data_IF_568379966692
#
_entry.id   IF_568379966692
#
_cell.length_a   1.000
_cell.length_b   1.000
_cell.length_c   1.000
_cell.angle_alpha   90.00
_cell.angle_beta   90.00
_cell.angle_gamma   90.00
#
_symmetry.space_group_name_H-M   'P 1'
#
loop_
_entity.id
_entity.type
_entity.pdbx_description
1 polymer ?
#
# COMPACT_ATOMS: atom_id res chain seq x y z
N UNK A 1 -14.08 21.69 -4.09
CA UNK A 1 -13.65 22.79 -5.55
C UNK A 1 -12.41 23.29 -5.04
N UNK A 2 -11.66 24.03 -4.28
CA UNK A 2 -10.84 24.41 -4.20
C UNK A 2 -9.52 23.53 -4.70
N UNK A 3 -9.37 22.29 -3.94
CA UNK A 3 -8.51 21.52 -4.25
C UNK A 3 -8.39 20.78 -6.01
N UNK A 4 -9.89 20.51 -6.02
CA UNK A 4 -9.93 20.13 -7.72
C UNK A 4 -9.54 21.01 -8.65
N UNK A 5 -9.48 22.17 -8.19
CA UNK A 5 -8.57 23.50 -9.38
C UNK A 5 -7.14 23.95 -8.99
N UNK A 6 -6.77 23.58 -7.79
CA UNK A 6 -5.72 23.54 -7.94
C UNK A 6 -4.67 22.18 -8.83
N UNK A 7 -5.10 20.95 -8.58
CA UNK A 7 -4.94 20.10 -9.07
C UNK A 7 -5.00 20.60 -10.87
N UNK A 8 -6.09 20.82 -11.41
CA UNK A 8 -6.33 21.22 -12.57
C UNK A 8 -5.35 22.98 -13.21
N UNK A 9 -5.14 23.46 -12.43
CA UNK A 9 -4.12 24.17 -12.71
C UNK A 9 -2.65 23.72 -12.41
N UNK A 10 -2.14 22.64 -11.46
CA UNK A 10 -0.73 22.44 -11.54
C UNK A 10 -0.75 21.37 -12.93
N UNK A 11 -1.67 21.09 -13.49
CA UNK A 11 -1.29 20.40 -14.90
C UNK A 11 -0.70 21.12 -16.07
N UNK A 12 -0.96 22.44 -16.33
CA UNK A 12 -0.58 23.35 -17.11
C UNK A 12 1.13 23.43 -17.09
N UNK A 13 1.47 23.09 -15.70
CA UNK A 13 3.02 22.67 -16.66
C UNK A 13 3.60 21.14 -16.46
N UNK A 14 4.48 20.74 -17.20
CA UNK A 14 5.29 19.22 -17.46
C UNK A 14 5.19 18.92 -15.78
N UNK A 15 4.59 18.59 -14.80
CA UNK A 15 4.84 18.22 -13.45
C UNK A 15 5.47 16.56 -13.62
N UNK A 16 6.27 16.64 -13.37
CA UNK A 16 7.63 15.39 -13.04
C UNK A 16 6.68 14.09 -12.48
N UNK A 17 6.46 13.17 -13.31
CA UNK A 17 5.40 11.89 -12.98
C UNK A 17 5.54 11.49 -11.96
N UNK A 18 7.02 11.89 -10.88
CA UNK A 18 7.26 10.71 -9.96
C UNK A 18 7.04 12.38 -8.63
N UNK A 19 6.49 13.32 -8.98
CA UNK A 19 5.66 14.20 -8.08
C UNK A 19 4.68 14.31 -7.68
N UNK A 20 3.35 13.27 -9.20
CA UNK A 20 2.35 12.83 -8.81
C UNK A 20 2.15 11.52 -8.08
N UNK A 21 3.45 10.82 -8.15
CA UNK A 21 3.07 9.18 -7.62
C UNK A 21 3.33 9.55 -5.93
N UNK A 22 4.21 10.31 -6.05
CA UNK A 22 4.75 11.42 -4.57
C UNK A 22 3.69 11.26 -3.81
N UNK A 23 2.65 12.73 -4.09
CA UNK A 23 1.86 13.49 -3.83
C UNK A 23 0.66 12.34 -3.92
N UNK A 24 0.21 11.38 -4.44
CA UNK A 24 -0.50 10.58 -4.41
C UNK A 24 -0.73 9.98 -3.25
N UNK A 25 0.73 8.98 -3.22
CA UNK A 25 1.02 8.66 -1.40
C UNK A 25 1.01 8.88 -0.46
N UNK A 26 0.76 10.28 -0.34
CA UNK A 26 1.13 11.85 0.62
C UNK A 26 -0.17 11.72 0.72
N UNK A 27 -1.13 12.05 -0.04
CA UNK A 27 -2.82 11.61 0.48
C UNK A 27 -2.81 10.64 1.46
N UNK A 28 -2.90 9.44 0.33
CA UNK A 28 -3.16 8.04 1.16
C UNK A 28 -2.30 8.26 2.57
N UNK A 29 -1.28 8.22 2.95
CA UNK A 29 -0.77 7.92 4.27
C UNK A 29 -1.35 9.48 5.40
N UNK A 30 -1.68 10.47 4.56
CA UNK A 30 -2.32 11.63 5.34
C UNK A 30 -3.34 11.03 5.94
N UNK A 31 -4.45 10.48 5.01
CA UNK A 31 -6.07 9.86 4.53
C UNK A 31 -5.94 8.81 6.27
N UNK A 32 -4.64 8.14 6.23
CA UNK A 32 -4.49 6.92 7.15
C UNK A 32 -3.75 7.37 8.38
N UNK A 33 -3.36 8.63 8.57
CA UNK A 33 -2.69 9.21 9.85
C UNK A 33 -1.30 8.65 9.57
N UNK A 34 -0.44 7.61 8.60
CA UNK A 34 0.49 7.40 8.68
C UNK A 34 1.33 8.29 8.25
N UNK A 35 1.11 9.28 7.72
CA UNK A 35 2.20 10.35 7.25
C UNK A 35 3.42 10.74 8.08
N UNK A 36 4.70 10.70 7.80
CA UNK A 36 5.63 10.83 8.82
C UNK A 36 6.03 12.23 9.37
N UNK A 37 5.47 13.47 8.99
CA UNK A 37 5.71 14.83 9.07
C UNK A 37 4.36 14.78 9.73
N UNK A 38 3.21 14.47 9.83
CA UNK A 38 2.38 14.55 10.67
C UNK A 38 2.49 14.59 12.16
N UNK A 39 1.66 15.18 12.97
CA UNK A 39 1.66 14.49 14.28
C UNK A 39 0.73 13.02 14.53
N UNK A 40 1.50 11.95 15.26
CA UNK A 40 0.62 10.53 15.39
C UNK A 40 -0.93 10.72 15.75
N UNK A 41 -1.55 10.63 15.15
CA UNK A 41 -3.22 10.32 15.53
C UNK A 41 -3.53 8.93 14.78
N UNK A 42 -3.40 8.26 16.61
CA UNK A 42 -3.80 7.00 16.60
C UNK A 42 -5.68 6.90 16.41
N UNK A 43 -5.55 6.22 15.55
CA UNK A 43 -7.26 5.36 15.37
C UNK A 43 -6.85 4.00 16.61
N UNK A 44 -8.13 4.57 17.76
CA UNK A 44 -8.28 3.67 19.09
C UNK A 44 -9.07 2.73 18.56
N UNK A 45 -8.39 1.48 17.92
CA UNK A 45 -9.07 0.53 17.85
C UNK A 45 -9.74 -0.49 18.72
N UNK A 46 -10.78 0.56 19.50
CA UNK A 46 -11.22 -0.37 20.32
C UNK A 46 -12.47 -1.65 20.35
N UNK A 47 -11.98 -2.58 19.91
CA UNK A 47 -12.98 -3.23 19.02
C UNK A 47 -12.06 -5.39 20.05
N UNK A 48 -11.29 -5.02 21.00
CA UNK A 48 -10.86 -6.99 21.19
C UNK A 48 -11.51 -7.48 22.25
N UNK A 49 -12.44 -6.52 22.92
CA UNK A 49 -12.57 -7.60 23.95
C UNK A 49 -13.87 -7.87 24.21
N UNK A 50 -14.70 -8.20 23.45
CA UNK A 50 -16.07 -8.88 22.91
C UNK A 50 -16.23 -10.40 23.01
N UNK A 51 -15.01 -10.41 22.62
CA UNK A 51 -14.80 -11.97 21.72
C UNK A 51 -14.89 -13.02 22.28
N UNK A 52 -14.61 -13.51 24.07
CA UNK A 52 -14.21 -14.72 24.56
C UNK A 52 -15.30 -15.37 25.19
N UNK A 53 -16.63 -14.88 24.89
CA UNK A 53 -17.72 -14.88 25.66
C UNK A 53 -18.70 -16.26 24.94
N UNK A 54 -19.18 -16.56 24.03
CA UNK A 54 -20.07 -17.40 23.35
C UNK A 54 -19.69 -18.68 23.17
N UNK A 55 -20.55 -19.86 23.39
CA UNK A 55 -20.49 -21.31 23.10
C UNK A 55 -20.85 -21.64 21.67
N UNK A 56 -20.14 -22.07 21.35
CA UNK A 56 -20.29 -22.67 19.57
C UNK A 56 -19.74 -23.82 18.96
N UNK A 57 -19.92 -23.99 17.60
CA UNK A 57 -20.01 -25.26 17.24
C UNK A 57 -18.43 -24.61 16.46
N UNK A 58 -17.43 -26.10 15.94
CA UNK A 58 -16.52 -26.19 15.52
C UNK A 58 -16.30 -25.04 14.41
N UNK A 59 -17.41 -25.10 13.27
CA UNK A 59 -17.35 -24.33 12.35
C UNK A 59 -17.22 -22.86 12.07
N UNK A 60 -18.31 -22.41 13.71
CA UNK A 60 -18.34 -21.09 13.58
C UNK A 60 -16.85 -20.73 14.71
N UNK A 61 -16.37 -21.48 15.17
CA UNK A 61 -14.85 -21.07 15.94
C UNK A 61 -13.57 -21.07 14.65
N UNK A 62 -13.94 -21.82 13.26
CA UNK A 62 -12.94 -21.95 12.48
C UNK A 62 -12.95 -20.50 11.76
N UNK A 63 -14.58 -19.90 11.30
CA UNK A 63 -14.68 -18.74 10.86
C UNK A 63 -14.56 -17.42 11.70
N UNK A 64 -14.53 -17.72 13.05
CA UNK A 64 -14.45 -16.47 13.56
C UNK A 64 -12.34 -16.50 13.82
N UNK A 65 -12.14 -17.54 14.03
CA UNK A 65 -10.36 -17.62 14.08
C UNK A 65 -9.95 -16.84 12.71
N UNK A 66 -10.20 -17.10 11.75
CA UNK A 66 -10.25 -16.35 10.22
C UNK A 66 -9.96 -14.78 9.99
N UNK A 67 -11.37 -14.26 10.98
CA UNK A 67 -11.47 -13.06 10.60
C UNK A 67 -10.78 -12.49 11.83
N UNK A 68 -10.76 -12.89 13.15
CA UNK A 68 -9.75 -12.21 14.04
C UNK A 68 -7.92 -12.46 13.43
N UNK A 69 -7.70 -13.44 12.61
CA UNK A 69 -6.00 -13.63 11.91
C UNK A 69 -6.10 -12.21 10.78
N UNK A 70 -7.39 -12.46 10.13
CA UNK A 70 -7.46 -10.68 9.54
C UNK A 70 -7.34 -9.57 9.86
N UNK A 71 -7.96 -9.36 10.83
CA UNK A 71 -7.70 -8.05 11.59
C UNK A 71 -6.46 -7.92 12.30
N UNK A 72 -6.07 -8.84 12.35
CA UNK A 72 -4.51 -8.96 13.53
C UNK A 72 -3.60 -8.76 11.84
N UNK A 73 -3.53 -8.78 10.72
CA UNK A 73 -2.80 -8.68 9.92
C UNK A 73 -3.04 -7.25 9.48
N UNK A 74 -3.94 -6.57 9.60
CA UNK A 74 -4.41 -5.36 8.93
C UNK A 74 -3.73 -4.26 10.23
N UNK A 75 -3.91 -4.81 11.72
CA UNK A 75 -3.56 -3.98 12.75
C UNK A 75 -1.65 -3.99 12.81
N UNK A 76 -1.25 -5.14 12.71
CA UNK A 76 -0.02 -5.23 12.37
C UNK A 76 0.73 -4.91 11.27
N UNK A 77 0.00 -4.13 10.12
CA UNK A 77 0.41 -3.83 9.18
C UNK A 77 0.04 -2.32 9.27
N UNK A 78 -0.82 -1.92 9.86
CA UNK A 78 -0.87 -0.57 10.59
C UNK A 78 0.85 -0.11 11.43
N UNK A 79 0.58 -0.46 12.02
CA UNK A 79 1.83 -0.64 13.33
C UNK A 79 3.00 -0.73 13.02
N UNK A 80 3.43 -1.35 11.81
CA UNK A 80 5.14 -2.04 10.96
C UNK A 80 4.96 -0.21 10.83
N UNK A 81 4.37 0.39 9.86
CA UNK A 81 4.62 1.57 9.41
C UNK A 81 4.58 2.88 10.56
N UNK A 82 3.77 2.61 11.55
CA UNK A 82 3.44 3.59 12.16
C UNK A 82 4.70 3.93 13.07
N UNK A 83 5.43 2.61 13.58
CA UNK A 83 6.64 2.30 14.35
C UNK A 83 7.84 2.88 13.31
N UNK A 84 7.71 2.69 11.98
CA UNK A 84 8.78 3.12 11.15
C UNK A 84 8.92 3.84 10.78
N UNK A 85 8.06 5.39 11.08
CA UNK A 85 7.45 6.46 10.26
C UNK A 85 8.97 6.99 9.48
N UNK A 86 9.85 7.06 10.51
CA UNK A 86 10.98 7.92 10.49
C UNK A 86 11.63 6.87 9.29
N UNK A 87 11.70 5.86 9.46
CA UNK A 87 12.39 4.87 8.28
C UNK A 87 11.53 5.19 6.65
N UNK A 88 10.13 5.43 7.14
CA UNK A 88 9.50 5.91 5.60
C UNK A 88 10.24 7.51 5.19
N UNK A 89 10.29 8.01 6.03
CA UNK A 89 10.55 9.79 5.77
C UNK A 89 12.02 9.33 5.21
N UNK A 90 12.46 8.70 5.74
CA UNK A 90 14.04 8.66 4.94
C UNK A 90 14.06 8.41 3.98
N UNK A 91 13.31 7.25 3.81
CA UNK A 91 12.86 6.74 2.13
C UNK A 91 12.92 7.75 1.42
N UNK A 92 11.43 8.53 1.31
CA UNK A 92 11.02 9.75 0.72
C UNK A 92 12.06 10.86 0.37
N UNK A 93 12.61 10.75 1.87
CA UNK A 93 13.98 11.83 1.58
C UNK A 93 14.93 11.44 0.20
N UNK A 94 15.56 10.36 0.79
CA UNK A 94 16.10 9.18 -0.48
C UNK A 94 15.46 9.41 -1.94
N UNK A 95 14.32 9.11 -2.30
CA UNK A 95 13.94 9.58 -3.77
C UNK A 95 13.98 10.93 -3.86
N UNK A 96 13.91 11.59 -3.26
CA UNK A 96 13.86 13.26 -3.52
C UNK A 96 14.73 13.32 -3.79
N UNK A 97 16.55 13.23 -3.16
CA UNK A 97 17.62 13.26 -3.91
C UNK A 97 18.26 12.93 -5.02
N UNK A 98 17.77 11.69 -4.98
CA UNK A 98 17.74 11.03 -6.27
C UNK A 98 17.03 11.88 -7.56
N UNK A 99 16.26 12.19 -7.05
CA UNK A 99 15.61 12.91 -8.11
C UNK A 99 16.15 14.56 -8.30
N UNK A 100 16.32 15.24 -7.63
CA UNK A 100 17.34 16.54 -7.68
C UNK A 100 18.76 16.01 -8.05
N UNK A 101 19.08 15.13 -7.95
CA UNK A 101 20.43 14.50 -8.80
C UNK A 101 20.84 14.40 -9.69
N UNK A 102 19.09 13.89 -10.54
CA UNK A 102 18.98 13.58 -12.09
C UNK A 102 18.07 14.50 -12.52
N UNK A 103 17.91 15.64 -12.18
CA UNK A 103 16.57 16.63 -12.75
C UNK A 103 17.03 17.01 -14.02
N UNK A 104 18.05 17.32 -14.28
CA UNK A 104 18.74 18.22 -16.07
C UNK A 104 19.34 17.01 -16.55
N UNK A 105 19.25 15.49 -16.43
CA UNK A 105 20.26 14.55 -16.72
C UNK A 105 18.74 13.78 -18.26
N UNK A 106 19.23 12.78 -19.33
CA UNK A 106 18.04 12.29 -19.58
C UNK A 106 18.06 10.74 -18.50
N UNK A 107 18.33 10.62 -17.64
CA UNK A 107 18.17 9.77 -16.71
C UNK A 107 17.33 9.84 -15.95
N UNK A 108 16.35 11.38 -16.06
CA UNK A 108 15.38 11.32 -15.07
C UNK A 108 14.10 10.88 -16.13
N UNK A 109 14.05 10.73 -17.15
CA UNK A 109 13.33 9.93 -18.22
C UNK A 109 12.67 8.54 -17.59
N UNK A 110 14.19 7.77 -17.08
CA UNK A 110 14.11 6.30 -16.83
C UNK A 110 13.04 6.58 -15.34
N UNK A 111 13.03 7.77 -14.59
CA UNK A 111 12.47 7.53 -13.23
C UNK A 111 10.87 7.70 -13.10
N UNK A 112 10.88 8.71 -14.83
CA UNK A 112 9.02 9.11 -15.00
C UNK A 112 8.69 7.46 -15.58
N UNK A 113 9.36 6.84 -16.21
CA UNK A 113 8.36 5.74 -16.97
C UNK A 113 8.58 4.33 -16.15
N UNK A 114 9.61 4.14 -14.72
CA UNK A 114 9.36 3.41 -13.82
C UNK A 114 8.22 3.61 -12.78
N UNK A 115 8.24 5.26 -12.25
CA UNK A 115 6.90 5.94 -11.46
C UNK A 115 5.66 6.00 -11.80
N UNK A 116 5.57 6.43 -13.53
CA UNK A 116 4.39 5.89 -14.10
C UNK A 116 3.88 4.59 -14.06
N UNK A 117 4.45 3.57 -14.18
CA UNK A 117 4.69 2.54 -14.01
C UNK A 117 3.48 1.84 -12.76
N UNK A 118 4.35 2.32 -11.47
CA UNK A 118 3.38 2.51 -9.95
C UNK A 118 2.71 3.34 -9.94
N UNK A 119 2.35 4.20 -10.53
CA UNK A 119 1.36 5.12 -10.54
C UNK A 119 -0.52 4.36 -10.96
N UNK A 120 0.18 3.57 -12.15
CA UNK A 120 -1.03 3.12 -12.90
C UNK A 120 -1.24 2.03 -12.18
N UNK A 121 -0.31 1.15 -11.55
CA UNK A 121 -0.49 0.08 -10.42
C UNK A 121 -1.39 0.63 -9.05
N UNK A 122 -0.95 1.30 -8.28
CA UNK A 122 -1.53 2.10 -7.41
C UNK A 122 -3.56 2.53 -7.75
N UNK A 123 -2.93 3.00 -8.83
CA UNK A 123 -4.80 3.68 -8.85
C UNK A 123 -5.79 2.68 -9.37
N UNK A 124 -5.18 1.60 -9.95
CA UNK A 124 -5.57 0.09 -10.46
C UNK A 124 -6.39 -0.65 -9.10
N UNK A 125 -5.43 -0.63 -8.05
CA UNK A 125 -5.29 -1.62 -7.33
C UNK A 125 -6.39 -0.89 -6.09
N UNK A 126 -6.49 0.62 -6.49
CA UNK A 126 -7.40 1.57 -5.56
C UNK A 126 -8.68 1.29 -6.37
N UNK A 127 -8.92 1.29 -7.09
CA UNK A 127 -10.70 1.02 -8.44
C UNK A 127 -10.72 -0.25 -7.75
N UNK A 128 -10.16 -1.41 -7.83
CA UNK A 128 -10.66 -3.11 -7.54
C UNK A 128 -10.68 -2.83 -6.16
N UNK A 129 -10.22 -2.49 -5.24
CA UNK A 129 -10.37 -2.93 -3.77
C UNK A 129 -11.75 -1.55 -3.42
N UNK A 130 -11.79 -0.69 -4.35
CA UNK A 130 -12.90 0.20 -3.88
C UNK A 130 -14.60 -0.99 -4.68
N UNK A 131 -14.01 -1.34 -6.11
CA UNK A 131 -15.15 -2.03 -6.54
C UNK A 131 -15.32 -3.60 -5.40
N UNK A 132 -14.31 -4.20 -5.44
CA UNK A 132 -14.47 -5.54 -3.76
C UNK A 132 -15.46 -4.82 -2.65
N UNK A 133 -14.89 -3.29 -2.33
CA UNK A 133 -16.19 -3.00 -1.04
C UNK A 133 -17.77 -3.01 -1.30
N UNK A 134 -17.80 -2.22 -2.79
CA UNK A 134 -19.30 -2.35 -2.83
C UNK A 134 -20.02 -3.31 -3.25
N UNK A 135 -19.01 -4.87 -3.73
CA UNK A 135 -19.38 -5.77 -3.84
C UNK A 135 -19.86 -6.74 -2.02
N UNK A 136 -18.65 -6.67 -1.74
CA UNK A 136 -19.11 -6.88 0.32
C UNK A 136 -20.29 -6.26 0.85
N UNK A 137 -21.09 -4.68 0.48
CA UNK A 137 -21.92 -4.26 0.96
C UNK A 137 -23.00 -4.80 0.55
N UNK A 138 -23.22 -5.35 -0.97
CA UNK A 138 -23.95 -6.08 -1.69
C UNK A 138 -24.47 -7.17 -1.72
N UNK A 139 -23.38 -8.14 -0.30
CA UNK A 139 -23.78 -9.45 -0.01
C UNK A 139 -23.58 -8.82 0.97
N UNK A 140 -23.21 -8.28 2.11
CA UNK A 140 -23.92 -8.26 3.25
C UNK A 140 -25.41 -8.02 3.46
N UNK A 141 -25.90 -7.20 2.33
CA UNK A 141 -27.37 -6.75 2.20
C UNK A 141 -28.40 -7.54 1.43
N UNK A 142 -27.51 -9.04 1.17
CA UNK A 142 -28.50 -9.60 0.59
C UNK A 142 -29.76 -10.27 0.67
N UNK A 143 -30.19 -10.37 2.29
CA UNK A 143 -31.46 -10.82 3.01
C UNK A 143 -32.40 -9.84 2.57
N UNK A 144 -32.10 -8.30 3.03
CA UNK A 144 -32.90 -7.12 2.07
C UNK A 144 -33.26 -7.36 0.87
N UNK A 145 -32.32 -7.34 -0.11
CA UNK A 145 -32.59 -7.34 -1.68
C UNK A 145 -33.61 -8.31 -1.74
N UNK A 146 -33.25 -9.67 -0.93
CA UNK A 146 -34.20 -10.78 -1.77
C UNK A 146 -35.41 -10.97 -0.68
N UNK A 147 -35.95 -9.88 0.31
CA UNK A 147 -37.28 -9.40 0.60
C UNK A 147 -38.12 -8.40 -0.01
N UNK A 148 -37.52 -7.85 -1.23
CA UNK A 148 -37.73 -6.67 -1.67
C UNK A 148 -38.49 -7.91 -3.03
N UNK A 149 -37.44 -8.11 -3.41
CA UNK A 149 -37.17 -9.39 -4.99
C UNK A 149 -38.66 -10.69 -5.00
N UNK A 150 -38.60 -11.00 -3.76
CA UNK A 150 -39.13 -12.13 -3.10
C UNK A 150 -39.87 -11.87 -1.67
N UNK A 151 -40.87 -11.23 -1.38
CA UNK A 151 -41.08 -11.20 -0.16
C UNK A 151 -42.18 -12.12 0.04
N UNK A 152 -41.71 -12.69 1.04
CA UNK A 152 -42.63 -13.79 1.79
C UNK A 152 -43.06 -13.29 2.82
N UNK A 153 -44.48 -13.99 4.02
CA UNK A 153 -45.36 -13.75 4.72
C UNK A 153 -44.37 -13.03 6.18
N UNK A 154 -43.19 -13.89 6.68
CA UNK A 154 -42.10 -13.35 7.44
C UNK A 154 -40.90 -12.65 6.98
N UNK A 155 -40.49 -11.73 7.44
CA UNK A 155 -39.14 -11.12 7.12
C UNK A 155 -37.84 -12.01 7.40
N UNK A 156 -36.96 -12.27 6.09
CA UNK A 156 -36.22 -13.14 6.35
C UNK A 156 -35.18 -12.91 7.14
N UNK A 157 -34.52 -13.84 8.38
CA UNK A 157 -33.63 -13.73 9.59
C UNK A 157 -32.69 -12.68 9.00
N UNK A 158 -32.30 -11.89 9.40
CA UNK A 158 -31.04 -10.55 9.46
C UNK A 158 -29.70 -11.13 9.94
N UNK A 159 -29.28 -12.22 9.18
CA UNK A 159 -28.22 -12.55 9.92
C UNK A 159 -27.02 -11.68 9.00
N UNK A 160 -26.26 -11.56 10.00
CA UNK A 160 -24.69 -11.11 9.97
C UNK A 160 -23.77 -12.46 9.81
N UNK A 161 -23.14 -12.67 8.57
CA UNK A 161 -22.15 -13.72 8.07
C UNK A 161 -21.24 -14.06 9.41
N UNK A 162 -21.25 -13.18 10.53
CA UNK A 162 -20.34 -13.65 11.35
C UNK A 162 -21.45 -13.26 12.56
N UNK A 163 -21.61 -14.02 13.80
CA UNK A 163 -22.71 -13.90 14.73
C UNK A 163 -21.72 -13.05 16.20
N UNK A 164 -21.59 -12.16 15.77
CA UNK A 164 -21.15 -11.31 17.05
C UNK A 164 -22.29 -11.69 18.57
N UNK A 165 -21.95 -11.64 19.85
CA UNK A 165 -22.42 -11.71 21.17
C UNK A 165 -22.67 -10.43 21.30
N UNK A 166 -23.87 -9.69 20.62
CA UNK A 166 -24.29 -8.44 21.05
C UNK A 166 -25.22 -8.16 22.07
N UNK A 167 -25.10 -7.51 23.19
CA UNK A 167 -26.06 -7.34 24.37
C UNK A 167 -27.43 -6.56 23.78
N UNK A 168 -27.24 -6.41 22.16
CA UNK A 168 -28.05 -5.60 21.40
C UNK A 168 -28.90 -6.34 20.23
N UNK A 169 -30.29 -6.06 20.11
CA UNK A 169 -31.27 -7.03 19.39
C UNK A 169 -30.29 -6.34 17.57
N UNK A 170 -29.90 -7.35 16.88
CA UNK A 170 -29.08 -7.70 15.42
C UNK A 170 -30.27 -7.21 14.64
N UNK A 171 -31.57 -7.18 14.71
CA UNK A 171 -32.44 -7.32 13.50
C UNK A 171 -33.02 -5.60 13.80
N UNK A 172 -32.47 -5.20 15.44
CA UNK A 172 -33.43 -3.30 15.25
C UNK A 172 -31.82 -2.59 14.71
N UNK A 173 -31.01 -3.40 14.65
CA UNK A 173 -29.88 -2.02 14.36
C UNK A 173 -28.52 -2.88 12.92
N UNK A 174 -29.37 -3.48 12.50
CA UNK A 174 -28.73 -3.78 11.39
C UNK A 174 -28.03 -3.41 10.51
N UNK A 175 -28.16 -2.44 10.07
CA UNK A 175 -27.23 -0.97 9.54
C UNK A 175 -26.46 -0.45 10.46
N UNK A 176 -26.49 -0.40 11.46
CA UNK A 176 -25.47 0.33 12.14
C UNK A 176 -23.85 -1.10 12.17
N UNK A 177 -24.41 -2.31 12.10
CA UNK A 177 -23.46 -3.08 12.46
C UNK A 177 -23.02 -3.03 10.99
N UNK A 178 -24.04 -3.15 9.97
CA UNK A 178 -23.18 -3.39 8.60
C UNK A 178 -22.04 -2.06 8.67
N UNK A 179 -22.54 -0.62 9.07
CA UNK A 179 -21.49 0.35 8.89
C UNK A 179 -20.73 0.47 9.57
N UNK A 180 -20.33 -0.20 10.37
CA UNK A 180 -19.06 -0.36 11.36
C UNK A 180 -18.18 -1.21 10.59
N UNK A 181 -18.84 -2.49 10.50
CA UNK A 181 -17.92 -3.36 9.50
C UNK A 181 -17.42 -3.04 8.90
N UNK A 182 -17.74 -2.44 7.40
CA UNK A 182 -17.73 -2.05 6.30
C UNK A 182 -16.67 -0.25 6.68
N UNK A 183 -16.64 -0.24 7.38
CA UNK A 183 -15.57 0.98 8.06
C UNK A 183 -14.75 0.29 8.59
N UNK A 184 -14.36 -0.76 9.27
CA UNK A 184 -13.47 -1.67 9.85
C UNK A 184 -12.59 -2.24 8.63
N UNK A 185 -13.16 -2.78 7.58
CA UNK A 185 -12.64 -3.57 6.07
C UNK A 185 -12.44 -2.23 5.51
N UNK A 186 -12.89 -1.23 5.66
CA UNK A 186 -12.32 -0.45 4.42
C UNK A 186 -11.02 0.55 5.05
N UNK A 187 -10.66 1.00 6.08
CA UNK A 187 -9.78 0.91 6.87
C UNK A 187 -8.71 -0.09 6.95
N UNK A 188 -9.02 -1.22 7.15
CA UNK A 188 -8.08 -2.16 7.42
C UNK A 188 -7.17 -2.65 5.87
N UNK A 189 -8.11 -2.71 4.41
CA UNK A 189 -8.01 -2.83 3.28
C UNK A 189 -7.16 -1.86 2.91
N UNK A 190 -7.58 -0.06 3.18
CA UNK A 190 -6.88 0.86 2.98
C UNK A 190 -5.36 0.91 3.29
N UNK A 191 -5.24 0.46 4.35
CA UNK A 191 -3.89 0.56 5.14
C UNK A 191 -2.86 -0.11 4.51
N UNK A 192 -3.10 -1.59 4.35
CA UNK A 192 -3.05 -2.54 3.19
C UNK A 192 -2.31 -2.08 2.01
N UNK A 193 -3.35 -1.35 1.29
CA UNK A 193 -2.79 -1.41 -0.13
C UNK A 193 -1.87 0.06 -0.32
N UNK A 194 -2.19 1.07 1.07
CA UNK A 194 -0.79 2.52 0.82
C UNK A 194 0.28 2.07 1.16
N UNK A 195 0.50 0.96 2.11
CA UNK A 195 1.71 0.43 2.30
C UNK A 195 2.42 -0.08 1.38
N UNK A 196 1.48 -1.04 1.10
CA UNK A 196 1.81 -2.10 0.03
C UNK A 196 2.00 -1.43 -1.32
N UNK A 197 1.50 -0.23 -1.65
CA UNK A 197 1.60 0.05 -3.07
C UNK A 197 2.95 1.23 -2.95
N UNK A 198 3.29 1.74 -1.57
CA UNK A 198 4.43 2.58 -1.38
C UNK A 198 5.69 1.69 -1.39
N UNK A 199 5.62 0.45 -1.38
CA UNK A 199 6.74 -0.30 -1.28
C UNK A 199 6.79 -0.90 -2.43
N UNK A 200 5.72 -0.78 -3.43
CA UNK A 200 5.83 -0.94 -4.71
C UNK A 200 6.66 0.09 -5.66
N UNK A 201 6.31 1.15 -5.17
CA UNK A 201 6.69 2.76 -5.26
C UNK A 201 8.40 2.47 -5.55
N UNK A 202 8.70 2.09 -4.11
CA UNK A 202 10.13 2.11 -3.85
C UNK A 202 10.60 0.84 -4.54
N UNK A 203 10.35 0.16 -4.97
CA UNK A 203 11.05 -0.97 -5.62
C UNK A 203 11.04 -0.53 -7.05
N UNK A 204 10.44 -0.18 -7.38
CA UNK A 204 10.12 1.09 -8.46
C UNK A 204 11.59 1.90 -9.45
N UNK A 205 11.05 2.41 -7.72
CA UNK A 205 12.44 3.68 -7.54
C UNK A 205 13.98 2.99 -8.11
N UNK A 206 14.23 1.75 -7.02
CA UNK A 206 15.09 1.06 -7.10
C UNK A 206 15.77 0.52 -8.47
N UNK A 207 14.62 -0.14 -9.15
CA UNK A 207 14.74 -0.67 -10.62
C UNK A 207 15.07 0.28 -11.52
N UNK A 208 14.59 1.67 -11.19
CA UNK A 208 15.26 2.98 -12.16
C UNK A 208 16.55 3.11 -11.94
N UNK A 209 16.97 3.48 -11.17
CA UNK A 209 18.00 3.62 -10.32
C UNK A 209 19.02 3.03 -10.86
N UNK A 210 18.77 1.93 -10.70
CA UNK A 210 19.78 0.51 -11.27
C UNK A 210 19.99 0.41 -12.90
N UNK A 211 18.91 0.56 -13.08
CA UNK A 211 18.82 0.91 -14.39
C UNK A 211 19.54 2.53 -15.21
N UNK A 212 19.29 3.38 -14.64
CA UNK A 212 20.12 4.23 -14.66
C UNK A 212 22.31 3.72 -15.03
N UNK A 213 22.06 3.35 -13.47
CA UNK A 213 23.54 2.97 -13.19
C UNK A 213 23.99 1.88 -14.33
N UNK A 214 23.34 1.05 -14.73
CA UNK A 214 23.57 -0.03 -15.96
C UNK A 214 23.58 0.80 -17.30
N UNK A 215 23.16 2.09 -17.64
CA UNK A 215 23.35 2.67 -18.81
C UNK A 215 24.65 3.63 -19.25
N UNK A 216 24.89 4.14 -17.73
CA UNK A 216 26.19 4.75 -17.49
C UNK A 216 27.17 3.87 -17.95
N UNK A 217 27.18 2.18 -17.60
CA UNK A 217 28.02 1.55 -17.84
C UNK A 217 28.40 1.53 -19.62
N UNK A 218 26.78 1.43 -19.78
CA UNK A 218 26.58 0.68 -21.00
C UNK A 218 27.13 2.20 -22.51
N UNK A 219 27.16 3.30 -22.06
CA UNK A 219 27.26 4.31 -22.53
C UNK A 219 28.91 4.57 -22.67
N UNK A 220 29.59 3.96 -21.62
CA UNK A 220 31.08 4.02 -21.48
C UNK A 220 31.34 3.04 -22.83
N UNK A 221 30.49 1.70 -23.17
CA UNK A 221 30.72 1.03 -23.72
C UNK A 221 30.50 1.10 -25.96
N UNK A 222 29.49 1.69 -25.89
CA UNK A 222 28.65 2.51 -26.79
C UNK A 222 28.57 3.91 -27.12
N UNK A 223 30.04 3.86 -28.71
CA UNK A 223 29.84 5.38 -29.80
C UNK A 223 29.66 6.57 -29.18
N UNK A 224 29.86 7.19 -27.98
CA UNK A 224 30.75 8.76 -27.79
C UNK A 224 32.08 8.71 -27.75
N UNK A 225 32.70 7.52 -28.16
CA UNK A 225 34.23 7.50 -28.22
C UNK A 225 35.03 7.61 -29.29
N UNK A 226 34.24 7.88 -30.24
CA UNK A 226 35.16 8.35 -31.46
C UNK A 226 35.91 9.73 -31.63
N UNK A 227 35.36 10.60 -31.59
CA UNK A 227 35.65 11.76 -31.47
C UNK A 227 36.21 12.51 -30.47
N UNK A 228 36.50 11.85 -28.86
CA UNK A 228 36.72 12.46 -27.61
C UNK A 228 38.27 12.03 -27.88
N UNK A 229 39.16 12.63 -27.60
CA UNK A 229 41.17 12.39 -27.33
C UNK A 229 41.36 11.00 -26.00
N UNK A 230 41.88 10.24 -26.23
CA UNK A 230 42.24 9.46 -25.26
C UNK A 230 41.69 10.22 -24.08
N UNK A 231 42.29 11.01 -23.31
CA UNK A 231 42.80 11.56 -22.36
C UNK A 231 41.17 11.92 -21.81
N UNK A 232 40.37 12.56 -22.42
CA UNK A 232 39.33 12.77 -22.21
C UNK A 232 38.24 11.12 -22.29
N UNK A 233 38.54 10.39 -23.32
CA UNK A 233 37.65 9.13 -22.82
C UNK A 233 37.75 8.41 -21.90
N UNK A 234 39.13 8.60 -21.05
CA UNK A 234 39.75 7.79 -19.56
C UNK A 234 38.98 8.14 -18.99
N UNK A 235 39.05 9.79 -19.07
CA UNK A 235 38.12 10.35 -17.78
C UNK A 235 36.76 10.38 -17.80
N UNK A 236 36.21 10.33 -18.48
CA UNK A 236 34.58 10.07 -18.85
C UNK A 236 34.31 8.80 -18.57
N UNK A 237 34.97 7.67 -18.86
CA UNK A 237 34.87 6.32 -18.73
C UNK A 237 35.01 6.01 -16.91
N UNK A 238 36.24 6.24 -16.35
CA UNK A 238 36.31 6.68 -15.01
C UNK A 238 34.99 7.30 -14.15
N UNK A 239 34.59 8.41 -14.75
CA UNK A 239 33.93 9.13 -13.74
C UNK A 239 32.62 8.15 -13.93
N UNK A 240 31.78 7.30 -14.84
CA UNK A 240 30.72 7.19 -15.05
C UNK A 240 30.92 5.60 -14.35
N UNK A 241 31.91 4.63 -14.38
CA UNK A 241 32.03 3.64 -13.56
C UNK A 241 31.79 4.05 -11.98
N UNK A 242 32.44 5.00 -11.52
CA UNK A 242 32.85 5.32 -10.03
C UNK A 242 31.14 5.80 -10.11
N UNK A 243 30.99 6.54 -10.60
CA UNK A 243 29.03 6.72 -10.37
C UNK A 243 27.72 5.87 -10.82
N UNK A 244 28.29 4.52 -11.16
CA UNK A 244 27.25 3.90 -11.36
C UNK A 244 27.31 3.14 -9.92
N UNK A 245 29.24 2.60 -9.56
CA UNK A 245 29.34 1.95 -8.59
C UNK A 245 28.63 2.49 -7.05
N UNK A 246 28.52 3.65 -6.95
CA UNK A 246 28.06 4.65 -5.93
C UNK A 246 26.85 4.52 -6.32
N UNK A 247 25.98 4.46 -7.37
CA UNK A 247 24.25 4.23 -7.40
C UNK A 247 24.53 3.06 -6.75
N UNK A 248 24.87 2.00 -7.33
CA UNK A 248 24.30 0.44 -7.32
C UNK A 248 24.53 0.21 -5.64
N UNK A 249 26.09 0.71 -4.90
CA UNK A 249 26.10 0.51 -3.21
C UNK A 249 25.14 1.54 -2.85
N UNK A 250 24.71 2.92 -2.99
CA UNK A 250 23.75 3.48 -2.28
C UNK A 250 22.34 2.98 -2.06
N UNK A 251 21.80 2.28 -3.19
CA UNK A 251 20.40 1.48 -3.51
C UNK A 251 20.69 0.68 -2.85
N UNK A 252 21.74 -0.91 -3.17
CA UNK A 252 21.60 -1.83 -1.94
C UNK A 252 21.45 -1.64 -0.81
N UNK A 253 22.01 -0.49 0.02
CA UNK A 253 22.16 -0.50 1.36
C UNK A 253 20.93 0.45 1.59
N UNK A 254 20.36 1.56 0.94
CA UNK A 254 18.71 1.62 0.43
C UNK A 254 17.62 0.46 1.02
N UNK A 255 17.77 -0.52 0.21
CA UNK A 255 17.08 -1.19 -0.02
C UNK A 255 17.08 -2.40 1.36
N UNK A 256 18.22 -2.40 1.67
CA UNK A 256 19.12 -3.58 3.01
C UNK A 256 17.61 -2.81 4.19
N UNK A 257 18.06 -1.67 4.36
CA UNK A 257 17.41 -0.58 4.96
C UNK A 257 16.16 -0.80 5.02
N UNK A 258 15.03 -1.22 4.05
CA UNK A 258 13.96 -1.11 3.92
C UNK A 258 13.40 -2.99 3.84
N UNK A 259 14.22 -3.75 3.61
CA UNK A 259 13.89 -5.13 3.98
C UNK A 259 14.07 -5.07 5.73
N UNK A 260 14.97 -4.79 6.32
CA UNK A 260 15.09 -5.33 7.76
C UNK A 260 13.94 -4.14 8.42
N UNK A 261 13.19 -3.57 7.71
CA UNK A 261 12.12 -2.39 8.20
C UNK A 261 10.69 -3.61 8.42
N UNK A 262 10.67 -4.03 7.65
CA UNK A 262 9.90 -5.26 6.71
C UNK A 262 9.63 -6.82 7.13
N UNK A 263 10.27 -7.01 7.41
CA UNK A 263 10.66 -8.91 7.42
C UNK A 263 10.96 -8.99 9.11
N UNK A 264 10.77 -7.67 9.98
CA UNK A 264 10.49 -8.30 11.30
C UNK A 264 9.50 -8.41 11.83
N UNK A 265 8.21 -7.71 10.93
CA UNK A 265 6.56 -8.06 11.02
C UNK A 265 6.32 -8.90 9.92
N UNK A 266 6.43 -9.35 9.21
CA UNK A 266 6.33 -10.00 7.76
C UNK A 266 6.67 -11.43 8.35
N UNK A 267 7.42 -11.59 9.37
CA UNK A 267 7.49 -12.88 9.54
C UNK A 267 6.04 -13.76 10.36
N UNK A 268 6.01 -12.89 11.47
CA UNK A 268 4.71 -13.06 12.21
C UNK A 268 3.16 -13.39 11.41
N UNK A 269 2.67 -12.27 10.54
CA UNK A 269 2.09 -12.17 9.58
C UNK A 269 1.76 -12.86 8.56
N UNK A 270 2.98 -13.37 8.02
CA UNK A 270 3.08 -14.74 7.16
C UNK A 270 2.35 -16.25 7.78
N UNK A 271 2.93 -16.19 9.35
CA UNK A 271 2.60 -17.60 9.79
C UNK A 271 1.15 -17.79 10.38
N UNK A 272 0.69 -15.91 10.57
CA UNK A 272 -1.21 -15.86 10.95
C UNK A 272 -1.96 -16.42 9.44
N UNK A 273 -1.63 -15.65 8.41
CA UNK A 273 -1.95 -16.04 7.34
C UNK A 273 -1.92 -17.72 6.64
N UNK A 274 -0.57 -18.23 7.07
CA UNK A 274 -1.03 -19.58 6.45
C UNK A 274 -2.10 -20.45 7.54
N UNK A 275 -1.49 -20.11 8.85
CA UNK A 275 -2.93 -20.87 9.78
C UNK A 275 -4.15 -20.89 9.54
N UNK A 276 -4.48 -18.67 8.92
CA UNK A 276 -6.10 -18.65 8.43
C UNK A 276 -6.18 -19.05 7.26
N UNK A 277 -5.49 -19.53 6.48
CA UNK A 277 -6.26 -20.03 5.14
C UNK A 277 -6.14 -21.69 5.04
N UNK A 278 -5.38 -22.47 6.25
CA UNK A 278 -5.29 -23.96 6.08
C UNK A 278 -6.83 -23.20 7.01
N UNK A 279 -7.43 -22.74 7.75
CA UNK A 279 -8.18 -22.92 8.90
C UNK A 279 -9.77 -22.55 7.77
N UNK A 280 -9.15 -22.06 6.64
CA UNK A 280 -10.82 -21.80 5.92
C UNK A 280 -10.40 -23.06 4.21
N UNK A 281 -9.30 -23.69 4.16
CA UNK A 281 -9.42 -24.76 3.53
C UNK A 281 -9.72 -25.89 4.30
N UNK A 282 -9.67 -26.21 5.48
CA UNK A 282 -10.08 -26.99 6.42
C UNK A 282 -11.93 -27.50 6.43
N UNK A 283 -12.41 -26.45 5.72
CA UNK A 283 -14.03 -26.50 6.01
C UNK A 283 -15.08 -26.83 4.57
#
# INVERSE_FOLDING_TARGET
>A
MVLLTKLLHSSRKMVFVGERCYELHRIMFMAMGLWPYQKPFIWRIQAFTAFLTATCNVDCILKRFSYICICFVYVMNYYCFYFHSESVKQTLEHMQLDWKMFKNSDAIKVFEEYLFESYIFTLFIYIISLVGLFIFVIIECRPIILDVIIPMNESRPRKIEIDFESFVDKQQYFFFYIMQEVLGVGIGVCSIITTGTFLAMVVKHSCATYKIASCLIQNTVTVHTLQMSAAQRMQFMHRSICLSVQIHGRTVQFMKGLLQMVDLWYFPLLLVAVLSLSCLFFR
#
